data_IF_215800146495
#
_entry.id   IF_215800146495
#
_cell.length_a   1.000
_cell.length_b   1.000
_cell.length_c   1.000
_cell.angle_alpha   90.00
_cell.angle_beta   90.00
_cell.angle_gamma   90.00
#
_symmetry.space_group_name_H-M   'P 1'
#
loop_
_entity.id
_entity.type
_entity.pdbx_description
1 polymer ?
#
# COMPACT_ATOMS: atom_id res chain seq x y z
N UNK A 1 -35.01 40.40 -24.83
CA UNK A 1 -36.70 40.13 -24.96
C UNK A 1 -36.79 39.18 -25.37
N UNK A 2 -35.86 38.03 -25.61
CA UNK A 2 -35.99 36.38 -25.98
C UNK A 2 -35.31 35.82 -24.96
N UNK A 3 -34.75 36.31 -24.32
CA UNK A 3 -34.66 34.70 -23.24
C UNK A 3 -35.43 35.30 -21.88
N UNK A 4 -36.31 36.03 -21.71
CA UNK A 4 -37.42 36.00 -19.88
C UNK A 4 -38.67 35.44 -20.86
N UNK A 5 -38.48 34.95 -21.82
CA UNK A 5 -39.60 33.87 -22.68
C UNK A 5 -39.56 32.76 -22.32
N UNK A 6 -38.17 31.72 -22.41
CA UNK A 6 -37.46 30.40 -22.05
C UNK A 6 -37.99 29.95 -20.81
N UNK A 7 -37.42 31.21 -19.51
CA UNK A 7 -37.63 30.67 -18.30
C UNK A 7 -38.75 30.65 -17.87
N UNK A 8 -39.95 31.00 -18.59
CA UNK A 8 -41.05 31.08 -17.76
C UNK A 8 -41.99 29.89 -18.51
N UNK A 9 -41.28 29.02 -19.83
CA UNK A 9 -41.99 27.56 -20.08
C UNK A 9 -41.40 26.45 -19.17
N UNK A 10 -40.09 26.98 -18.68
CA UNK A 10 -39.82 25.30 -18.10
C UNK A 10 -40.27 25.58 -16.37
N UNK A 11 -40.90 26.52 -15.98
CA UNK A 11 -41.35 26.85 -14.83
C UNK A 11 -42.96 26.36 -14.75
N UNK A 12 -43.58 26.45 -16.19
CA UNK A 12 -45.15 25.95 -16.13
C UNK A 12 -45.19 24.11 -16.55
N UNK A 13 -43.81 23.62 -16.39
CA UNK A 13 -43.48 22.33 -16.52
C UNK A 13 -43.26 21.18 -15.00
N UNK A 14 -43.24 22.29 -14.24
CA UNK A 14 -43.39 21.60 -13.03
C UNK A 14 -44.03 21.77 -11.92
N UNK A 15 -45.04 21.14 -11.75
CA UNK A 15 -46.34 21.17 -10.95
C UNK A 15 -47.39 19.81 -11.47
N UNK A 16 -47.13 18.71 -11.36
CA UNK A 16 -48.25 17.79 -11.55
C UNK A 16 -47.83 16.54 -9.97
N UNK A 17 -48.74 16.82 -9.35
CA UNK A 17 -48.42 15.87 -8.58
C UNK A 17 -48.35 14.25 -8.66
N UNK A 18 -46.66 13.85 -8.10
CA UNK A 18 -46.54 12.19 -7.66
C UNK A 18 -46.99 12.02 -7.09
N UNK A 19 -48.13 11.09 -7.00
CA UNK A 19 -49.70 10.53 -6.18
C UNK A 19 -48.68 9.02 -6.09
N UNK A 20 -48.75 8.79 -4.80
CA UNK A 20 -47.79 7.38 -4.12
C UNK A 20 -48.17 6.25 -5.11
N UNK A 21 -49.30 5.90 -5.95
CA UNK A 21 -50.18 5.10 -6.21
C UNK A 21 -49.34 4.35 -7.80
N UNK A 22 -48.59 5.32 -8.78
CA UNK A 22 -47.52 4.99 -9.91
C UNK A 22 -46.37 4.10 -9.44
N UNK A 23 -45.72 3.76 -8.41
CA UNK A 23 -44.39 3.14 -8.29
C UNK A 23 -44.86 1.60 -7.56
N UNK A 24 -46.38 1.23 -7.62
CA UNK A 24 -46.62 0.32 -6.92
C UNK A 24 -47.49 -1.10 -8.28
N UNK A 25 -47.92 -0.31 -9.16
CA UNK A 25 -48.17 -0.45 -10.13
C UNK A 25 -47.54 -2.06 -11.42
N UNK A 26 -46.63 -1.67 -10.84
CA UNK A 26 -45.74 -2.30 -12.10
C UNK A 26 -44.39 -3.75 -12.21
N UNK A 27 -44.64 -3.77 -10.75
CA UNK A 27 -43.54 -4.43 -10.06
C UNK A 27 -45.10 -5.69 -9.69
N UNK A 28 -45.96 -5.96 -9.71
CA UNK A 28 -46.92 -6.75 -9.57
C UNK A 28 -47.47 -7.88 -11.13
N UNK A 29 -46.99 -6.92 -11.92
CA UNK A 29 -47.95 -7.29 -13.16
C UNK A 29 -46.46 -8.29 -13.98
N UNK A 30 -45.57 -8.46 -13.32
CA UNK A 30 -44.42 -9.23 -14.05
C UNK A 30 -43.70 -10.16 -13.32
N UNK A 31 -44.12 -10.38 -12.09
CA UNK A 31 -44.62 -11.37 -11.42
C UNK A 31 -45.66 -12.55 -11.66
N UNK A 32 -46.53 -11.82 -11.66
CA UNK A 32 -48.23 -12.56 -12.32
C UNK A 32 -47.82 -13.60 -13.81
N UNK A 33 -47.19 -12.75 -14.50
CA UNK A 33 -46.99 -13.31 -15.81
C UNK A 33 -45.71 -14.25 -15.91
N UNK A 34 -44.98 -14.00 -14.79
CA UNK A 34 -43.68 -15.22 -14.81
C UNK A 34 -44.36 -16.24 -14.16
N UNK A 35 -45.61 -16.55 -13.11
CA UNK A 35 -45.90 -17.48 -12.44
C UNK A 35 -46.69 -18.29 -13.40
N UNK A 36 -47.58 -17.83 -14.83
CA UNK A 36 -48.53 -18.09 -15.53
C UNK A 36 -47.53 -18.79 -16.51
N UNK A 37 -46.45 -18.15 -16.84
CA UNK A 37 -45.64 -18.83 -17.60
C UNK A 37 -45.48 -20.13 -17.46
N UNK A 38 -44.37 -20.66 -16.02
CA UNK A 38 -44.18 -21.02 -15.17
C UNK A 38 -45.07 -22.54 -14.82
N UNK A 39 -46.31 -22.04 -14.83
CA UNK A 39 -47.45 -22.93 -14.73
C UNK A 39 -47.76 -23.56 -16.41
N UNK A 40 -47.70 -22.86 -17.07
CA UNK A 40 -47.84 -23.55 -18.33
C UNK A 40 -46.59 -23.83 -19.04
N UNK A 41 -45.67 -24.42 -18.58
CA UNK A 41 -44.18 -25.11 -19.13
C UNK A 41 -44.77 -25.89 -18.34
N UNK A 42 -45.20 -25.83 -16.65
CA UNK A 42 -45.30 -27.34 -15.78
C UNK A 42 -46.34 -28.03 -16.09
N UNK A 43 -47.60 -27.83 -16.91
CA UNK A 43 -48.33 -28.01 -17.28
C UNK A 43 -48.14 -28.95 -18.65
N UNK A 44 -47.47 -28.37 -19.51
CA UNK A 44 -46.54 -29.20 -21.16
C UNK A 44 -46.02 -30.44 -20.68
N UNK A 45 -45.41 -29.89 -19.48
CA UNK A 45 -44.10 -31.03 -19.08
C UNK A 45 -44.99 -32.56 -18.84
N UNK A 46 -46.16 -32.23 -17.92
CA UNK A 46 -46.87 -32.93 -17.11
C UNK A 46 -47.98 -33.91 -18.38
N UNK A 47 -48.36 -33.00 -19.71
CA UNK A 47 -49.13 -33.78 -20.55
C UNK A 47 -48.44 -34.67 -21.65
N UNK A 48 -46.79 -34.48 -21.77
CA UNK A 48 -45.72 -35.23 -22.86
C UNK A 48 -45.77 -36.69 -21.65
N UNK A 49 -45.66 -36.59 -20.25
CA UNK A 49 -45.31 -37.96 -19.36
C UNK A 49 -46.33 -38.78 -19.73
N UNK A 50 -47.40 -38.66 -20.11
CA UNK A 50 -48.09 -39.79 -20.62
C UNK A 50 -48.17 -40.75 -21.44
N UNK A 51 -47.51 -40.59 -22.14
CA UNK A 51 -47.10 -41.61 -23.31
C UNK A 51 -45.58 -42.07 -23.48
N UNK A 52 -44.84 -42.30 -22.67
CA UNK A 52 -43.25 -42.50 -22.80
C UNK A 52 -43.28 -44.04 -22.23
N UNK A 53 -42.78 -44.75 -22.85
CA UNK A 53 -41.96 -46.52 -22.60
C UNK A 53 -41.41 -46.05 -21.47
N UNK A 54 -41.24 -47.32 -20.86
CA UNK A 54 -40.16 -47.67 -19.59
C UNK A 54 -38.39 -47.47 -19.82
N UNK A 55 -38.28 -47.97 -21.08
CA UNK A 55 -37.05 -47.80 -21.54
C UNK A 55 -36.99 -46.48 -21.88
N UNK A 56 -37.50 -45.60 -22.41
CA UNK A 56 -37.26 -44.04 -22.43
C UNK A 56 -36.55 -43.72 -21.53
N UNK A 57 -37.09 -43.89 -20.63
CA UNK A 57 -37.18 -43.24 -18.93
C UNK A 57 -35.92 -43.58 -18.21
N UNK A 58 -35.54 -45.27 -18.56
CA UNK A 58 -34.23 -45.73 -18.17
C UNK A 58 -32.94 -44.61 -18.86
N UNK A 59 -33.29 -44.50 -20.33
CA UNK A 59 -32.32 -43.81 -20.90
C UNK A 59 -32.54 -42.36 -20.63
N UNK A 60 -33.18 -41.94 -20.97
CA UNK A 60 -32.88 -40.43 -20.12
C UNK A 60 -32.31 -40.06 -18.87
N UNK A 61 -32.97 -40.86 -17.43
CA UNK A 61 -32.18 -40.88 -16.45
C UNK A 61 -30.93 -41.56 -16.37
N UNK A 62 -30.52 -42.33 -17.46
CA UNK A 62 -28.81 -42.70 -17.44
C UNK A 62 -27.91 -41.26 -18.06
N UNK A 63 -28.89 -40.62 -19.48
CA UNK A 63 -27.99 -39.39 -20.03
C UNK A 63 -28.26 -38.17 -18.71
N UNK A 64 -29.11 -38.55 -17.78
CA UNK A 64 -29.21 -36.91 -16.53
C UNK A 64 -28.71 -37.40 -15.86
N UNK A 65 -28.15 -38.69 -15.36
CA UNK A 65 -26.64 -38.90 -14.35
C UNK A 65 -25.37 -38.77 -14.92
N UNK A 66 -25.36 -38.94 -16.15
CA UNK A 66 -24.19 -38.64 -17.33
C UNK A 66 -23.92 -37.13 -17.37
N UNK A 67 -24.93 -36.14 -17.26
CA UNK A 67 -24.80 -34.48 -17.04
C UNK A 67 -25.00 -34.19 -15.70
N UNK A 68 -24.94 -35.29 -14.82
CA UNK A 68 -25.18 -34.48 -13.30
C UNK A 68 -23.02 -35.07 -13.06
N UNK A 69 -22.62 -36.01 -13.30
CA UNK A 69 -21.40 -36.11 -13.70
C UNK A 69 -20.20 -34.92 -14.40
N UNK A 70 -20.93 -34.71 -14.76
CA UNK A 70 -19.73 -33.39 -16.04
C UNK A 70 -20.10 -31.82 -15.66
N UNK A 71 -20.59 -32.30 -14.10
CA UNK A 71 -20.56 -30.86 -13.61
C UNK A 71 -19.02 -30.42 -12.70
N UNK A 72 -18.33 -29.88 -13.71
CA UNK A 72 -17.13 -29.31 -13.27
C UNK A 72 -17.59 -28.42 -12.50
N UNK A 73 -16.67 -27.89 -11.25
CA UNK A 73 -16.72 -26.54 -10.29
C UNK A 73 -16.86 -25.47 -10.71
N UNK A 74 -16.53 -25.56 -12.59
CA UNK A 74 -16.53 -23.64 -13.25
C UNK A 74 -18.10 -23.39 -12.82
N UNK A 75 -17.95 -22.12 -12.52
CA UNK A 75 -18.98 -21.21 -12.39
C UNK A 75 -19.82 -21.16 -13.93
N UNK A 76 -20.66 -20.93 -14.06
CA UNK A 76 -21.57 -20.50 -14.97
C UNK A 76 -20.76 -19.57 -15.57
N UNK A 77 -20.76 -19.22 -16.61
CA UNK A 77 -20.04 -17.73 -17.78
C UNK A 77 -20.52 -17.07 -17.25
N UNK A 78 -21.97 -16.40 -16.88
CA UNK A 78 -21.86 -14.64 -16.32
C UNK A 78 -21.55 -14.81 -14.55
N UNK A 79 -21.01 -15.86 -13.81
CA UNK A 79 -21.05 -15.98 -12.67
C UNK A 79 -19.15 -15.85 -12.70
N UNK A 80 -18.55 -16.48 -13.84
CA UNK A 80 -16.68 -16.53 -14.18
C UNK A 80 -16.60 -14.84 -14.22
N UNK A 81 -17.60 -14.20 -15.81
CA UNK A 81 -17.11 -12.77 -15.96
C UNK A 81 -17.51 -11.92 -14.58
N UNK A 82 -18.55 -12.33 -13.71
CA UNK A 82 -18.69 -11.51 -12.51
C UNK A 82 -17.59 -11.61 -12.01
N UNK A 83 -16.38 -12.68 -11.76
CA UNK A 83 -15.50 -13.30 -10.88
C UNK A 83 -13.90 -12.75 -11.25
N UNK A 84 -13.95 -12.96 -12.52
CA UNK A 84 -12.48 -12.47 -13.30
C UNK A 84 -12.69 -11.34 -14.20
N UNK A 85 -13.52 -10.38 -13.90
CA UNK A 85 -13.93 -9.22 -15.06
C UNK A 85 -13.81 -9.72 -16.38
N UNK A 86 -14.70 -8.84 -17.15
CA UNK A 86 -15.01 -9.00 -18.42
C UNK A 86 -14.07 -8.61 -19.18
N UNK A 87 -13.16 -9.52 -20.40
CA UNK A 87 -12.09 -9.32 -21.05
C UNK A 87 -12.38 -7.89 -21.79
N UNK A 88 -13.52 -7.59 -22.25
CA UNK A 88 -13.55 -6.57 -22.64
C UNK A 88 -14.99 -5.88 -21.54
N UNK A 89 -14.23 -5.17 -20.86
CA UNK A 89 -15.38 -3.50 -20.18
C UNK A 89 -15.08 -2.47 -21.35
N UNK A 90 -16.16 -2.46 -22.19
CA UNK A 90 -16.33 -2.05 -23.57
C UNK A 90 -16.51 -0.57 -22.61
N UNK A 91 -15.65 0.35 -22.72
CA UNK A 91 -15.70 1.68 -22.24
C UNK A 91 -17.21 2.32 -22.19
N UNK A 92 -17.90 1.96 -21.09
CA UNK A 92 -19.42 2.46 -20.66
C UNK A 92 -19.34 3.97 -21.02
N UNK A 93 -18.22 4.91 -20.66
CA UNK A 93 -18.04 6.12 -20.65
C UNK A 93 -17.69 6.18 -19.68
N UNK A 94 -17.77 5.60 -18.31
CA UNK A 94 -17.58 5.64 -17.35
C UNK A 94 -16.40 4.85 -16.47
N UNK A 95 -15.25 4.43 -17.11
CA UNK A 95 -13.92 3.83 -17.01
C UNK A 95 -12.98 4.75 -17.00
N UNK A 96 -12.32 4.98 -16.68
CA UNK A 96 -10.77 5.64 -17.59
C UNK A 96 -10.55 5.45 -18.37
N UNK A 97 -10.33 6.01 -19.08
CA UNK A 97 -9.61 5.84 -20.67
C UNK A 97 -8.07 5.38 -20.60
N UNK A 98 -7.59 4.69 -21.01
CA UNK A 98 -6.52 3.64 -21.33
C UNK A 98 -5.96 4.87 -21.91
N UNK A 99 -4.81 5.04 -21.42
CA UNK A 99 -3.94 6.21 -22.09
C UNK A 99 -2.24 6.42 -21.66
N UNK A 100 -2.21 5.19 -20.86
CA UNK A 100 -0.86 5.15 -20.71
C UNK A 100 0.00 3.89 -21.61
N UNK A 101 1.14 4.34 -21.94
CA UNK A 101 2.19 3.28 -23.00
C UNK A 101 2.82 3.06 -21.75
N UNK A 102 3.75 1.56 -23.03
CA UNK A 102 4.07 0.55 -21.96
C UNK A 102 5.59 1.81 -21.24
N UNK A 103 6.03 2.62 -21.40
CA UNK A 103 7.11 3.69 -20.99
C UNK A 103 6.59 4.62 -20.13
N UNK A 104 5.42 4.65 -19.78
CA UNK A 104 5.03 5.72 -19.44
C UNK A 104 4.31 4.58 -17.67
N UNK A 105 4.67 3.12 -17.85
CA UNK A 105 4.06 2.59 -17.27
C UNK A 105 5.17 1.96 -16.56
N UNK A 106 6.60 1.83 -16.97
CA UNK A 106 7.55 1.42 -16.46
C UNK A 106 8.00 2.51 -15.46
N UNK A 107 7.93 4.34 -16.38
CA UNK A 107 8.68 5.14 -15.37
C UNK A 107 7.59 4.80 -13.89
N UNK A 108 6.40 5.35 -14.20
CA UNK A 108 5.40 4.81 -13.13
C UNK A 108 5.28 3.77 -11.77
N UNK A 109 5.76 2.66 -12.70
CA UNK A 109 6.72 1.79 -11.60
C UNK A 109 7.51 1.82 -10.68
N UNK A 110 8.60 2.22 -11.59
CA UNK A 110 10.03 2.77 -10.96
C UNK A 110 9.83 3.80 -9.55
N UNK A 111 9.22 5.04 -10.11
CA UNK A 111 9.00 6.08 -9.35
C UNK A 111 8.18 5.84 -8.00
N UNK A 112 6.95 5.19 -8.14
CA UNK A 112 6.20 4.55 -6.71
C UNK A 112 6.97 3.62 -6.33
N UNK A 113 7.96 2.65 -6.82
CA UNK A 113 9.11 1.77 -5.90
C UNK A 113 10.39 2.31 -4.90
N UNK A 114 10.57 3.51 -6.04
CA UNK A 114 11.69 4.42 -5.07
C UNK A 114 11.06 5.21 -4.03
N UNK A 115 10.91 4.77 -2.90
CA UNK A 115 10.36 5.89 -1.78
C UNK A 115 11.14 6.48 -1.41
N UNK A 116 11.07 6.73 0.00
CA UNK A 116 12.10 7.71 1.30
C UNK A 116 12.55 6.48 1.55
N UNK A 117 12.41 5.27 1.36
CA UNK A 117 12.78 3.97 2.76
C UNK A 117 14.30 3.86 2.31
N UNK A 118 14.91 3.96 0.89
CA UNK A 118 16.37 4.28 0.80
C UNK A 118 17.12 4.87 1.62
N UNK A 119 16.64 6.05 2.31
CA UNK A 119 17.30 6.97 3.31
C UNK A 119 17.38 6.32 4.89
N UNK A 120 16.45 5.65 5.02
CA UNK A 120 16.44 5.53 6.45
C UNK A 120 16.66 3.86 6.35
N UNK A 121 16.47 3.14 5.58
CA UNK A 121 16.49 1.46 5.56
C UNK A 121 18.28 0.93 5.67
N UNK A 122 18.88 1.30 5.15
CA UNK A 122 20.32 1.09 5.42
C UNK A 122 21.24 1.47 6.72
N UNK A 123 20.53 2.23 7.68
CA UNK A 123 21.05 2.07 8.78
C UNK A 123 20.85 0.79 9.40
N UNK A 124 19.20 0.58 9.94
CA UNK A 124 18.81 -0.48 10.08
C UNK A 124 19.21 -2.11 9.68
N UNK A 125 19.18 -2.00 8.72
CA UNK A 125 20.00 -3.78 7.90
C UNK A 125 21.19 -3.70 8.24
N UNK A 126 22.35 -2.39 8.15
CA UNK A 126 23.68 -2.31 8.89
C UNK A 126 23.92 -3.12 10.05
N UNK A 127 23.15 -2.25 10.59
CA UNK A 127 23.03 -2.73 12.81
C UNK A 127 22.69 -3.78 12.99
N UNK A 128 21.50 -4.35 12.13
CA UNK A 128 21.75 -5.94 12.28
C UNK A 128 22.08 -7.23 11.42
N UNK A 129 22.74 -6.58 10.24
CA UNK A 129 23.66 -7.59 9.49
C UNK A 129 25.14 -7.45 10.27
N UNK A 130 25.49 -6.60 10.88
CA UNK A 130 26.72 -6.41 11.44
C UNK A 130 28.14 -6.10 10.68
N UNK A 131 27.99 -6.49 9.27
CA UNK A 131 29.02 -6.92 7.95
C UNK A 131 28.40 -5.70 7.04
N UNK A 132 29.52 -5.23 6.13
CA UNK A 132 29.44 -4.48 5.21
C UNK A 132 29.11 -5.22 4.21
N UNK A 133 29.07 -6.37 3.95
CA UNK A 133 29.24 -7.86 3.17
C UNK A 133 27.80 -8.22 3.51
N UNK A 134 27.88 -8.83 4.32
CA UNK A 134 26.31 -9.36 4.94
C UNK A 134 25.01 -8.08 4.41
N UNK A 135 25.49 -6.99 4.88
CA UNK A 135 24.09 -5.53 4.38
C UNK A 135 23.97 -5.76 3.00
N UNK A 136 24.98 -5.79 2.24
CA UNK A 136 24.93 -6.26 0.49
C UNK A 136 23.99 -7.14 0.32
N UNK A 137 24.70 -8.17 0.45
CA UNK A 137 23.76 -9.51 0.36
C UNK A 137 22.60 -9.52 0.36
N UNK A 138 21.95 -8.77 1.64
CA UNK A 138 21.07 -8.65 2.37
C UNK A 138 19.88 -7.78 1.33
N UNK A 139 20.38 -6.57 0.85
CA UNK A 139 19.37 -5.74 -0.25
C UNK A 139 19.20 -6.86 -1.53
N UNK A 140 20.35 -7.69 -1.87
CA UNK A 140 20.26 -8.19 -3.20
C UNK A 140 19.03 -9.16 -2.88
N UNK A 141 19.32 -10.18 -1.75
CA UNK A 141 18.13 -11.19 -1.31
C UNK A 141 16.87 -10.21 -1.11
N UNK A 142 16.40 -9.13 -0.71
CA UNK A 142 15.39 -8.47 -0.78
C UNK A 142 14.43 -8.48 -2.05
N UNK A 143 16.03 -7.74 -3.37
CA UNK A 143 15.41 -7.35 -4.36
C UNK A 143 14.73 -8.26 -5.08
N UNK A 144 15.93 -9.90 -5.33
CA UNK A 144 14.73 -11.34 -5.99
C UNK A 144 13.68 -11.67 -4.77
N UNK A 145 13.60 -11.48 -3.76
CA UNK A 145 12.04 -11.67 -3.14
C UNK A 145 11.01 -10.52 -3.51
N UNK A 146 11.05 -9.44 -3.62
CA UNK A 146 10.36 -8.20 -4.14
C UNK A 146 9.88 -8.40 -5.27
N UNK A 147 10.52 -9.17 -6.29
CA UNK A 147 11.03 -9.59 -7.79
C UNK A 147 9.50 -11.06 -7.83
N UNK A 148 10.14 -11.72 -7.31
CA UNK A 148 9.26 -13.11 -6.67
C UNK A 148 7.47 -13.16 -6.13
N UNK A 149 7.70 -11.65 -5.31
CA UNK A 149 6.17 -11.36 -5.19
C UNK A 149 5.29 -10.55 -6.48
N UNK A 150 5.86 -9.68 -6.77
CA UNK A 150 5.89 -8.75 -8.29
C UNK A 150 5.10 -9.86 -9.54
N UNK A 151 5.87 -10.74 -9.40
CA UNK A 151 5.53 -12.21 -10.57
C UNK A 151 4.33 -12.59 -10.13
N UNK A 152 4.05 -12.95 -8.69
CA UNK A 152 2.55 -13.73 -8.39
C UNK A 152 1.49 -12.63 -8.61
N UNK A 153 1.75 -11.75 -7.78
CA UNK A 153 0.82 -10.06 -8.50
C UNK A 153 0.78 -9.91 -9.91
N UNK A 154 1.62 -10.52 -10.83
CA UNK A 154 1.25 -10.48 -12.23
C UNK A 154 0.43 -11.43 -13.11
N UNK A 155 0.47 -12.79 -12.00
CA UNK A 155 -0.32 -14.10 -13.13
C UNK A 155 -1.84 -13.38 -12.29
N UNK A 156 -1.77 -12.56 -10.75
CA UNK A 156 -3.39 -12.44 -9.85
C UNK A 156 -3.85 -11.16 -10.93
N UNK A 157 -3.19 -10.11 -10.97
CA UNK A 157 -3.52 -8.71 -12.28
C UNK A 157 -4.40 -9.19 -12.99
N UNK A 158 -3.56 -10.42 -14.38
CA UNK A 158 -3.99 -10.74 -15.68
C UNK A 158 -4.65 -11.83 -15.49
N UNK A 159 -5.05 -12.29 -14.41
CA UNK A 159 -6.34 -13.24 -14.49
C UNK A 159 -7.64 -12.76 -13.61
N UNK A 160 -7.69 -11.80 -12.90
CA UNK A 160 -8.48 -11.08 -11.99
C UNK A 160 -8.27 -9.65 -12.96
N UNK A 161 -9.07 -8.68 -14.19
CA UNK A 161 -8.98 -7.59 -14.19
C UNK A 161 -10.01 -6.32 -13.62
N UNK A 162 -10.67 -7.06 -12.41
CA UNK A 162 -11.36 -6.34 -11.42
C UNK A 162 -10.73 -5.31 -10.90
N UNK A 163 -11.46 -4.08 -10.78
CA UNK A 163 -10.67 -2.66 -10.39
C UNK A 163 -11.03 -2.81 -8.75
N UNK A 164 -9.87 -3.15 -7.92
CA UNK A 164 -9.37 -3.11 -6.35
C UNK A 164 -8.31 -3.99 -6.11
N UNK A 165 -7.69 -4.48 -6.91
CA UNK A 165 -6.30 -4.98 -6.75
C UNK A 165 -6.43 -6.20 -5.18
N UNK A 166 -5.36 -6.10 -4.26
CA UNK A 166 -5.78 -7.08 -3.75
C UNK A 166 -7.02 -7.41 -2.77
N UNK A 167 -7.81 -6.48 -2.68
CA UNK A 167 -9.60 -6.76 -2.05
C UNK A 167 -10.04 -7.71 -2.84
N UNK A 168 -9.75 -7.35 -4.57
CA UNK A 168 -10.74 -7.92 -5.27
C UNK A 168 -9.96 -9.54 -5.57
N UNK A 169 -8.82 -9.71 -5.11
CA UNK A 169 -7.78 -11.18 -5.35
C UNK A 169 -8.56 -11.87 -3.94
N UNK A 170 -8.44 -11.51 -3.24
CA UNK A 170 -9.53 -12.20 -1.85
C UNK A 170 -11.36 -12.54 -2.09
N UNK A 171 -11.40 -11.45 -2.59
CA UNK A 171 -13.03 -11.62 -2.77
C UNK A 171 -13.45 -12.78 -3.84
N UNK A 172 -12.21 -12.77 -4.90
CA UNK A 172 -12.48 -14.89 -5.79
C UNK A 172 -12.25 -15.51 -4.99
N UNK A 173 -11.15 -15.57 -4.23
CA UNK A 173 -10.45 -16.58 -3.17
C UNK A 173 -11.18 -17.06 -2.37
N UNK A 174 -11.63 -16.11 -1.59
CA UNK A 174 -12.04 -16.56 -0.43
C UNK A 174 -13.12 -15.95 -0.06
N UNK A 175 -13.52 -14.91 -0.35
CA UNK A 175 -15.20 -14.49 -0.56
C UNK A 175 -15.62 -13.57 0.41
N UNK A 176 -16.46 -12.75 0.59
CA UNK A 176 -16.51 -11.64 1.34
C UNK A 176 -16.37 -11.06 2.65
N UNK A 177 -15.88 -12.00 3.35
CA UNK A 177 -15.76 -11.81 4.64
C UNK A 177 -14.18 -11.79 4.93
N UNK A 178 -12.96 -12.36 3.95
CA UNK A 178 -12.18 -12.07 4.26
C UNK A 178 -11.42 -10.88 3.12
N UNK A 179 -12.19 -10.90 2.39
CA UNK A 179 -12.05 -9.69 1.71
C UNK A 179 -12.38 -8.06 2.43
N UNK A 180 -13.31 -8.02 3.49
CA UNK A 180 -13.70 -6.99 3.83
C UNK A 180 -12.63 -6.93 4.91
N UNK A 181 -11.99 -8.07 5.45
CA UNK A 181 -11.34 -8.13 6.62
C UNK A 181 -9.88 -7.68 5.65
N UNK A 182 -9.55 -7.56 5.00
CA UNK A 182 -8.64 -7.52 4.19
C UNK A 182 -8.65 -5.84 3.60
N UNK A 183 -9.91 -5.23 3.42
CA UNK A 183 -9.73 -3.73 3.30
C UNK A 183 -9.86 -3.48 4.45
N UNK A 184 -10.11 -3.75 5.42
CA UNK A 184 -10.42 -2.64 6.54
C UNK A 184 -9.13 -2.95 7.47
N UNK A 185 -8.18 -3.90 7.43
CA UNK A 185 -6.53 -3.77 7.71
C UNK A 185 -6.17 -3.02 7.04
N UNK A 186 -6.18 -2.62 6.37
CA UNK A 186 -5.25 -1.75 4.76
C UNK A 186 -6.05 -0.40 4.83
N UNK A 187 -7.07 -0.28 5.37
CA UNK A 187 -7.88 1.38 5.71
C UNK A 187 -7.23 2.12 6.73
N UNK A 188 -7.49 0.30 7.80
CA UNK A 188 -7.11 1.41 9.70
C UNK A 188 -5.84 1.16 9.85
N UNK A 189 -5.00 0.45 9.61
CA UNK A 189 -4.11 -0.07 10.31
C UNK A 189 -2.89 0.72 8.80
N UNK A 190 -2.82 -0.49 8.09
CA UNK A 190 -1.57 -0.44 6.88
C UNK A 190 -1.39 1.01 6.45
N UNK A 191 -2.09 1.79 5.53
CA UNK A 191 -2.16 3.11 5.59
C UNK A 191 -2.16 4.35 6.57
N UNK A 192 -2.64 4.03 7.14
CA UNK A 192 -2.31 5.09 8.34
C UNK A 192 -1.22 5.43 8.84
N UNK A 193 -0.71 4.21 8.91
CA UNK A 193 0.57 3.88 9.87
C UNK A 193 1.64 4.29 8.89
N UNK A 194 1.53 3.79 7.52
CA UNK A 194 2.64 3.88 6.83
C UNK A 194 2.55 5.98 6.17
N UNK A 195 1.69 6.60 6.18
CA UNK A 195 1.53 8.26 6.44
C UNK A 195 2.13 8.58 7.63
N UNK A 196 2.14 8.20 9.13
CA UNK A 196 2.62 8.47 10.26
C UNK A 196 3.93 8.37 9.86
N UNK A 197 4.22 6.90 9.61
CA UNK A 197 6.00 6.75 9.15
C UNK A 197 6.87 7.26 9.02
N UNK A 198 6.38 7.90 7.46
CA UNK A 198 6.80 8.88 6.48
C UNK A 198 6.42 9.70 7.28
N UNK A 199 5.46 10.50 7.28
CA UNK A 199 5.58 11.77 8.41
C UNK A 199 6.77 12.23 9.66
N UNK A 200 6.75 11.12 10.23
CA UNK A 200 7.66 11.26 11.40
C UNK A 200 8.97 11.22 10.68
N UNK A 201 9.71 10.79 9.78
CA UNK A 201 10.72 11.07 8.64
C UNK A 201 11.36 12.32 8.32
N UNK A 202 10.19 12.59 7.62
CA UNK A 202 10.18 13.89 7.20
C UNK A 202 10.55 14.76 8.44
N UNK A 203 9.96 15.12 9.48
CA UNK A 203 10.34 15.97 10.66
C UNK A 203 11.60 15.68 11.18
N UNK A 204 11.81 14.53 11.58
CA UNK A 204 12.73 14.41 11.73
C UNK A 204 14.52 14.41 11.14
N UNK A 205 13.99 13.87 9.48
CA UNK A 205 14.95 15.06 8.34
C UNK A 205 14.80 16.23 8.51
N UNK A 206 13.79 17.14 8.49
CA UNK A 206 13.72 18.35 8.87
C UNK A 206 14.71 19.33 9.53
N UNK A 207 14.52 18.54 10.78
CA UNK A 207 14.73 19.74 12.19
C UNK A 207 16.62 18.90 12.22
N UNK A 208 16.94 17.88 11.53
CA UNK A 208 18.38 17.59 11.60
C UNK A 208 19.55 18.54 11.22
N UNK A 209 19.51 19.34 10.30
CA UNK A 209 20.07 20.28 10.21
C UNK A 209 20.46 21.31 11.48
N UNK A 210 19.04 21.57 12.26
CA UNK A 210 18.75 22.64 13.57
C UNK A 210 19.51 22.23 14.35
N UNK A 211 19.47 20.52 14.39
CA UNK A 211 20.00 19.54 16.14
C UNK A 211 20.89 18.58 15.36
N UNK A 212 21.75 18.87 15.16
CA UNK A 212 22.83 17.84 14.63
C UNK A 212 23.55 17.16 15.67
N UNK A 213 23.63 17.58 16.13
CA UNK A 213 24.61 16.71 18.01
C UNK A 213 23.09 16.28 18.95
N UNK A 214 22.32 16.94 18.75
CA UNK A 214 20.89 16.43 20.19
C UNK A 214 19.81 16.38 19.52
N UNK A 215 19.40 15.75 20.35
CA UNK A 215 17.74 14.94 20.15
C UNK A 215 16.98 16.73 20.29
N UNK A 216 16.25 16.59 18.53
CA UNK A 216 15.00 17.63 18.77
C UNK A 216 14.07 17.92 20.40
N UNK A 217 13.73 19.08 20.28
CA UNK A 217 12.78 19.10 21.56
C UNK A 217 11.54 18.17 21.47
N UNK A 218 10.75 17.36 22.59
CA UNK A 218 9.97 16.76 22.83
C UNK A 218 8.70 17.25 22.04
N UNK A 219 7.90 16.98 21.41
CA UNK A 219 6.76 16.78 20.59
C UNK A 219 7.28 17.61 19.20
N UNK A 220 8.26 17.92 18.97
CA UNK A 220 8.19 19.07 18.06
C UNK A 220 8.15 18.16 16.74
N UNK A 221 8.54 16.76 16.64
CA UNK A 221 9.25 15.84 15.33
C UNK A 221 7.45 15.41 15.00
N UNK A 222 6.17 15.33 16.24
CA UNK A 222 5.13 15.17 16.33
C UNK A 222 4.09 16.59 15.51
N UNK A 223 4.70 17.29 15.80
CA UNK A 223 3.72 18.38 15.59
C UNK A 223 3.94 18.38 14.05
N UNK A 224 5.24 18.82 14.00
CA UNK A 224 5.90 18.74 12.28
C UNK A 224 4.86 17.69 11.30
N UNK A 225 5.11 16.76 11.55
CA UNK A 225 4.49 15.20 10.94
C UNK A 225 3.16 15.70 11.15
N UNK A 226 2.06 16.01 12.22
CA UNK A 226 1.04 16.24 11.85
C UNK A 226 0.79 17.51 10.87
N UNK A 227 1.27 18.53 10.94
CA UNK A 227 1.08 19.56 10.03
C UNK A 227 1.43 19.08 8.71
N UNK A 228 2.33 18.02 8.31
CA UNK A 228 2.84 17.59 6.97
C UNK A 228 1.14 16.69 6.61
N UNK A 229 0.70 15.64 7.50
CA UNK A 229 -0.35 15.39 7.34
C UNK A 229 -1.66 15.95 7.12
N UNK A 230 -1.50 17.34 7.61
CA UNK A 230 -3.36 18.38 7.25
C UNK A 230 -2.56 18.94 6.35
N UNK A 231 -1.94 18.95 5.83
CA UNK A 231 -1.62 20.15 4.41
C UNK A 231 -1.70 19.20 3.64
N UNK A 232 -0.92 17.87 3.59
CA UNK A 232 -1.23 17.17 2.15
C UNK A 232 -2.51 16.39 2.01
N UNK A 233 -3.62 16.55 3.22
CA UNK A 233 -4.82 15.82 3.33
C UNK A 233 -5.73 17.31 2.60
N UNK A 234 -5.53 18.39 3.17
CA UNK A 234 -5.66 19.22 2.39
C UNK A 234 -5.61 20.02 0.55
N UNK A 235 -4.57 19.51 0.56
CA UNK A 235 -4.22 19.09 -1.28
C UNK A 235 -5.14 18.72 -1.69
N UNK A 236 -5.02 17.39 -1.31
CA UNK A 236 -5.53 16.29 -1.79
C UNK A 236 -6.90 16.32 -1.29
N UNK A 237 -8.22 17.04 -0.57
CA UNK A 237 -9.05 17.15 -0.85
C UNK A 237 -9.25 18.77 -1.47
N UNK A 238 -8.76 19.68 -1.73
CA UNK A 238 -9.03 20.67 -2.88
C UNK A 238 -8.56 20.51 -4.49
N UNK A 239 -7.63 19.83 -5.04
CA UNK A 239 -7.44 19.23 -6.01
C UNK A 239 -6.25 18.53 -6.65
N UNK A 240 -7.19 17.20 -6.77
CA UNK A 240 -6.41 15.95 -7.63
C UNK A 240 -5.06 16.61 -8.29
N UNK A 241 -5.61 17.77 -8.98
CA UNK A 241 -4.20 18.28 -9.99
C UNK A 241 -2.76 19.44 -9.46
N UNK A 242 -3.45 19.48 -8.31
CA UNK A 242 -2.35 20.12 -7.66
C UNK A 242 -1.60 18.91 -6.44
N UNK A 243 -2.47 17.97 -6.37
CA UNK A 243 -1.88 17.06 -5.67
C UNK A 243 -0.99 16.05 -6.46
N UNK A 244 -1.53 16.17 -7.68
CA UNK A 244 -0.14 14.97 -8.99
C UNK A 244 0.72 15.94 -9.31
N UNK A 245 0.57 17.28 -9.34
CA UNK A 245 1.89 18.13 -9.18
C UNK A 245 2.73 18.07 -8.44
N UNK A 246 2.55 18.01 -7.24
CA UNK A 246 3.15 18.37 -5.71
C UNK A 246 4.07 16.38 -5.90
N UNK A 247 3.22 15.46 -6.47
CA UNK A 247 3.74 14.06 -6.24
C UNK A 247 4.91 14.23 -7.51
N UNK A 248 4.76 14.92 -8.75
CA UNK A 248 5.70 14.96 -10.12
C UNK A 248 7.11 15.50 -9.68
N UNK A 249 7.14 16.69 -9.04
CA UNK A 249 8.19 17.26 -8.42
C UNK A 249 8.87 16.43 -7.34
N UNK A 250 8.35 16.10 -6.56
CA UNK A 250 9.10 15.32 -5.36
C UNK A 250 9.48 14.31 -5.78
N UNK A 251 9.09 13.65 -6.64
CA UNK A 251 9.62 12.22 -7.99
C UNK A 251 10.55 12.92 -8.66
N UNK A 252 10.94 13.71 -9.14
CA UNK A 252 11.94 14.60 -9.65
C UNK A 252 12.89 14.66 -8.66
N UNK A 253 13.01 15.56 -7.77
CA UNK A 253 13.99 15.75 -6.25
C UNK A 253 14.24 14.34 -5.94
N UNK A 254 13.56 12.96 -5.86
CA UNK A 254 14.06 11.85 -5.40
C UNK A 254 15.31 11.39 -6.51
N UNK A 255 14.99 11.54 -7.94
CA UNK A 255 15.93 10.77 -9.29
C UNK A 255 16.98 11.43 -8.92
N UNK A 256 16.88 13.10 -8.69
CA UNK A 256 18.25 13.51 -8.92
C UNK A 256 18.98 13.31 -7.20
N UNK A 257 18.37 13.52 -6.60
CA UNK A 257 19.25 12.95 -4.77
C UNK A 257 19.96 11.59 -4.80
N UNK A 258 19.19 10.67 -5.62
CA UNK A 258 19.68 8.80 -5.76
C UNK A 258 21.05 9.29 -6.92
N UNK A 259 20.93 9.77 -7.86
CA UNK A 259 21.87 10.33 -9.22
C UNK A 259 22.81 11.03 -8.46
N UNK A 260 22.84 12.02 -7.77
CA UNK A 260 23.68 12.60 -7.07
C UNK A 260 24.77 11.48 -5.82
N UNK A 261 23.49 11.00 -5.29
CA UNK A 261 24.49 9.82 -3.99
C UNK A 261 25.46 9.04 -4.81
N UNK A 262 24.04 8.33 -6.19
CA UNK A 262 25.09 7.34 -6.96
C UNK A 262 26.67 7.83 -7.64
N UNK A 263 26.67 8.79 -8.08
CA UNK A 263 27.71 9.75 -8.85
C UNK A 263 28.96 10.06 -7.90
N UNK A 264 28.48 10.54 -6.68
CA UNK A 264 29.59 10.79 -5.70
C UNK A 264 30.41 9.97 -5.40
N UNK A 265 29.73 8.51 -5.02
CA UNK A 265 29.77 7.81 -4.47
C UNK A 265 30.56 6.79 -5.22
N UNK A 266 30.25 6.98 -6.99
CA UNK A 266 31.31 6.36 -7.52
C UNK A 266 32.55 6.60 -8.04
N UNK A 267 32.62 8.82 -7.78
CA UNK A 267 33.81 9.31 -7.62
C UNK A 267 34.67 9.26 -6.68
N UNK A 268 34.35 8.71 -5.29
CA UNK A 268 34.61 8.86 -4.02
C UNK A 268 35.48 7.09 -4.19
N UNK A 269 34.39 5.98 -5.03
CA UNK A 269 35.46 4.89 -5.04
C UNK A 269 36.26 4.59 -6.06
N UNK A 270 36.77 5.39 -7.35
CA UNK A 270 37.81 5.54 -7.90
C UNK A 270 38.71 6.44 -7.90
N UNK A 271 38.35 7.55 -7.65
CA UNK A 271 39.00 8.57 -7.18
C UNK A 271 39.50 9.09 -5.85
N UNK A 272 38.92 8.42 -4.70
CA UNK A 272 38.75 8.45 -3.44
C UNK A 272 40.39 8.33 -2.89
N UNK A 273 40.41 8.59 -1.58
CA UNK A 273 41.77 7.84 -0.84
C UNK A 273 41.37 6.58 -0.52
N UNK A 274 42.52 5.93 0.30
CA UNK A 274 42.41 4.52 0.91
C UNK A 274 40.94 4.60 2.15
N UNK A 275 40.90 5.38 2.70
CA UNK A 275 39.51 6.12 3.81
C UNK A 275 38.59 5.47 3.40
N UNK A 276 38.27 5.44 2.41
CA UNK A 276 36.93 5.44 1.52
C UNK A 276 37.01 3.76 0.88
N UNK A 277 37.77 3.30 0.81
CA UNK A 277 37.64 2.21 0.41
C UNK A 277 37.68 1.14 1.34
N UNK A 278 38.48 1.54 2.91
CA UNK A 278 38.52 0.26 3.66
C UNK A 278 37.21 -0.70 4.29
N UNK A 279 36.07 0.28 3.99
CA UNK A 279 34.48 -0.54 4.21
C UNK A 279 34.70 -1.74 3.08
N UNK A 280 35.55 -1.71 2.36
CA UNK A 280 35.88 -3.08 1.27
C UNK A 280 36.94 -3.78 1.37
N UNK A 281 37.67 -3.59 2.11
CA UNK A 281 39.12 -4.55 2.45
C UNK A 281 38.70 -5.87 3.24
N UNK A 282 37.60 -5.58 4.41
CA UNK A 282 37.36 -6.70 5.28
C UNK A 282 35.62 -6.49 5.33
N UNK A 283 35.09 -7.04 4.24
CA UNK A 283 33.66 -7.01 3.74
C UNK A 283 33.41 -7.53 4.92
N UNK A 284 33.51 -8.90 5.38
CA UNK A 284 32.68 -9.65 6.47
C UNK A 284 33.25 -9.53 7.69
N UNK A 285 34.37 -8.41 8.42
CA UNK A 285 34.41 -8.16 9.33
C UNK A 285 33.83 -6.90 9.97
N UNK A 286 33.22 -7.40 11.24
CA UNK A 286 32.45 -6.31 12.01
C UNK A 286 32.80 -5.48 12.71
N UNK A 287 32.99 -4.88 11.65
CA UNK A 287 33.73 -3.44 12.00
C UNK A 287 32.94 -2.09 12.57
N UNK A 288 31.69 -2.27 13.38
CA UNK A 288 30.94 -1.15 14.22
C UNK A 288 31.38 -0.23 14.86
N UNK A 289 31.92 1.19 14.54
CA UNK A 289 31.65 2.36 15.24
C UNK A 289 31.05 3.33 14.68
N UNK A 290 29.88 3.26 14.90
CA UNK A 290 28.89 5.05 14.99
C UNK A 290 27.76 4.99 13.88
N UNK A 291 26.44 5.14 14.31
CA UNK A 291 25.31 4.70 14.17
C UNK A 291 24.36 5.53 12.67
N UNK A 292 25.90 6.66 11.85
CA UNK A 292 25.12 7.80 11.74
C UNK A 292 25.91 7.90 9.89
N UNK A 293 26.04 6.87 9.47
CA UNK A 293 26.71 6.66 8.27
C UNK A 293 25.67 7.91 6.91
N UNK A 294 24.83 7.94 6.70
CA UNK A 294 24.36 8.49 5.52
C UNK A 294 24.39 9.85 5.92
N UNK A 295 24.11 10.85 6.86
CA UNK A 295 24.88 12.30 7.71
C UNK A 295 26.10 11.94 7.98
N UNK A 296 26.99 11.31 7.89
CA UNK A 296 28.19 11.60 8.10
C UNK A 296 29.04 11.14 6.86
N UNK A 297 28.25 10.13 6.13
CA UNK A 297 28.82 10.48 4.61
C UNK A 297 28.36 11.74 4.09
N UNK A 298 27.08 12.60 4.17
CA UNK A 298 26.76 13.98 3.73
C UNK A 298 28.05 15.07 4.51
N UNK A 299 28.65 15.05 5.77
CA UNK A 299 29.52 15.92 6.43
C UNK A 299 30.89 15.59 6.01
N UNK A 300 31.10 14.24 5.67
CA UNK A 300 32.29 13.84 5.30
C UNK A 300 33.07 13.93 4.10
N UNK A 301 32.27 13.99 3.42
CA UNK A 301 31.62 14.20 1.54
C UNK A 301 31.06 15.73 0.66
N UNK A 302 30.57 16.24 1.07
CA UNK A 302 30.23 17.73 1.39
C UNK A 302 30.58 18.41 2.22
N UNK A 303 30.74 18.65 3.66
CA UNK A 303 31.68 19.32 4.17
C UNK A 303 30.21 20.35 4.91
N UNK A 304 30.33 21.67 4.07
CA UNK A 304 29.26 22.33 4.70
C UNK A 304 27.90 22.59 3.74
N UNK A 305 27.93 21.49 2.79
CA UNK A 305 26.37 21.26 1.88
C UNK A 305 26.23 20.15 2.16
N UNK A 306 26.38 19.76 3.71
CA UNK A 306 25.66 18.11 4.06
C UNK A 306 24.42 18.26 4.21
N UNK A 307 23.68 19.57 4.98
CA UNK A 307 22.23 19.59 4.52
C UNK A 307 21.53 19.42 3.94
N UNK A 308 22.19 19.36 2.43
CA UNK A 308 21.09 18.92 1.20
C UNK A 308 20.60 17.65 1.29
N UNK A 309 21.81 16.82 1.75
CA UNK A 309 20.82 14.96 1.62
C UNK A 309 20.00 15.07 2.84
N UNK A 310 19.68 15.75 3.78
CA UNK A 310 18.85 15.54 4.72
C UNK A 310 17.39 16.44 4.23
N UNK A 311 17.54 17.36 3.57
CA UNK A 311 16.93 17.93 2.91
C UNK A 311 15.77 17.47 1.34
N UNK A 312 17.00 16.72 0.91
CA UNK A 312 16.41 16.17 -0.52
C UNK A 312 15.52 14.42 0.23
N UNK A 313 16.16 13.94 1.30
CA UNK A 313 15.19 12.99 2.25
C UNK A 313 13.43 13.65 2.59
N UNK A 314 13.80 14.80 3.05
CA UNK A 314 12.61 15.46 3.47
C UNK A 314 11.39 15.58 2.33
N UNK A 315 12.15 16.21 1.31
CA UNK A 315 11.22 16.45 0.09
C UNK A 315 11.04 14.87 -0.42
N UNK A 316 11.83 13.80 -0.15
CA UNK A 316 11.66 12.67 -0.61
C UNK A 316 10.26 11.91 0.07
N UNK A 317 10.21 12.55 1.31
CA UNK A 317 9.60 11.73 2.09
C UNK A 317 7.79 12.42 1.59
N UNK A 318 7.49 13.38 1.67
CA UNK A 318 6.35 14.14 1.21
C UNK A 318 5.78 13.60 -0.59
N UNK A 319 6.52 13.11 -0.97
CA UNK A 319 5.84 12.38 -2.34
C UNK A 319 5.60 10.82 -2.04
N UNK A 320 5.83 10.62 -0.85
CA UNK A 320 5.78 9.31 -0.88
C UNK A 320 4.10 8.97 0.38
N UNK A 321 3.97 10.00 1.37
CA UNK A 321 3.15 10.06 2.03
C UNK A 321 1.70 10.87 0.87
N UNK A 322 1.57 11.54 0.54
CA UNK A 322 1.15 12.10 -0.82
C UNK A 322 0.65 10.98 -2.14
N UNK A 323 1.44 10.40 -2.35
CA UNK A 323 1.19 8.71 -3.15
C UNK A 323 0.15 8.23 -2.62
N UNK A 324 0.65 7.46 -1.33
CA UNK A 324 -0.30 6.91 -0.23
C UNK A 324 -1.73 7.59 -0.48
N UNK A 325 -1.90 8.30 0.49
CA UNK A 325 -3.29 9.07 0.25
C UNK A 325 -4.09 9.30 -0.99
N UNK A 326 -3.34 9.34 -2.32
CA UNK A 326 -3.89 9.47 -4.02
C UNK A 326 -4.25 7.79 -3.84
N UNK A 327 -3.67 7.03 -3.68
CA UNK A 327 -4.15 5.56 -3.82
C UNK A 327 -5.00 5.12 -2.68
N UNK A 328 -4.93 5.44 -0.87
CA UNK A 328 -6.08 5.09 -0.55
C UNK A 328 -7.90 5.27 -1.08
N UNK A 329 -7.59 6.45 -2.04
CA UNK A 329 -8.99 6.83 -1.81
C UNK A 329 -9.56 5.88 -2.86
N UNK A 330 -8.69 5.38 -3.73
CA UNK A 330 -9.47 4.11 -4.81
C UNK A 330 -9.82 2.58 -4.49
N UNK A 331 -9.25 2.57 -2.81
CA UNK A 331 -9.64 1.16 -2.66
C UNK A 331 -11.01 1.52 -1.62
N UNK A 332 -11.62 2.82 -0.99
CA UNK A 332 -12.48 3.26 -0.38
C UNK A 332 -13.68 2.74 -1.21
N UNK A 333 -13.78 3.69 -2.89
CA UNK A 333 -14.38 3.40 -3.38
C UNK A 333 -14.82 1.76 -4.32
N UNK A 334 -13.67 1.11 -4.33
CA UNK A 334 -13.91 -0.50 -4.52
C UNK A 334 -15.00 -0.99 -3.36
N UNK A 335 -14.48 -0.69 -2.14
CA UNK A 335 -14.87 -1.61 -1.10
C UNK A 335 -16.33 -1.20 -0.55
N UNK A 336 -17.10 0.14 -1.34
CA UNK A 336 -18.35 0.40 -0.95
C UNK A 336 -19.39 -0.06 -2.36
N UNK A 337 -18.67 -0.57 -3.62
CA UNK A 337 -19.92 -1.15 -4.41
C UNK A 337 -20.14 -2.46 -4.31
N UNK A 338 -19.12 -3.07 -3.46
CA UNK A 338 -19.91 -4.53 -2.77
C UNK A 338 -20.48 -4.05 -0.93
N UNK A 339 -20.62 -3.07 -0.98
CA UNK A 339 -21.68 -2.48 0.33
C UNK A 339 -20.99 -2.75 1.15
N UNK A 340 -19.52 -3.02 1.20
CA UNK A 340 -18.42 -3.51 2.05
C UNK A 340 -18.00 -2.10 3.41
N UNK A 341 -18.38 -0.95 2.76
CA UNK A 341 -17.83 0.20 3.47
C UNK A 341 -18.91 0.74 3.43
N UNK A 342 -19.03 2.10 4.64
CA UNK A 342 -19.87 3.12 4.94
C UNK A 342 -19.78 3.67 3.49
N UNK A 343 -21.17 4.21 3.23
CA UNK A 343 -21.51 5.34 1.84
C UNK A 343 -20.50 6.72 1.88
N UNK A 344 -20.40 7.29 2.70
CA UNK A 344 -20.14 8.38 3.10
C UNK A 344 -18.29 8.20 3.06
N UNK A 345 -17.59 7.12 3.10
CA UNK A 345 -16.34 7.06 2.80
C UNK A 345 -16.29 7.22 1.46
N UNK A 346 -17.06 6.96 0.85
CA UNK A 346 -17.02 6.88 -0.92
C UNK A 346 -17.79 8.17 -1.72
N UNK A 347 -18.35 9.19 -1.02
CA UNK A 347 -18.60 10.28 -1.55
C UNK A 347 -17.67 10.87 -2.03
N UNK A 348 -17.75 11.72 -3.48
CA UNK A 348 -17.21 12.54 -4.00
C UNK A 348 -18.05 13.86 -4.22
N UNK A 349 -16.82 14.75 -4.14
CA UNK A 349 -17.34 16.13 -3.73
C UNK A 349 -17.54 16.60 -5.71
N UNK A 350 -19.37 17.28 -5.40
CA UNK A 350 -18.98 17.58 -6.96
C UNK A 350 -18.85 18.46 -7.68
N UNK A 351 -18.18 19.42 -7.09
CA UNK A 351 -17.56 20.39 -7.31
C UNK A 351 -16.08 20.34 -7.86
N UNK A 352 -15.11 19.98 -6.68
CA UNK A 352 -13.73 19.71 -6.74
C UNK A 352 -13.37 17.96 -7.62
N UNK A 353 -14.16 17.66 -7.96
CA UNK A 353 -14.05 15.75 -8.20
C UNK A 353 -13.48 15.14 -7.13
N UNK A 354 -12.91 15.44 -5.50
CA UNK A 354 -12.05 14.98 -5.13
C UNK A 354 -12.55 14.08 -4.00
N UNK A 355 -12.33 13.09 -3.15
CA UNK A 355 -12.80 12.24 -2.75
C UNK A 355 -12.50 12.61 -0.97
N UNK A 356 -13.50 14.10 -0.49
CA UNK A 356 -12.97 14.45 0.71
C UNK A 356 -12.81 13.51 2.41
N UNK A 357 -14.79 12.91 2.13
CA UNK A 357 -14.46 11.89 3.39
C UNK A 357 -13.67 10.54 3.71
N UNK A 358 -12.98 10.10 2.66
CA UNK A 358 -11.87 9.01 2.56
C UNK A 358 -10.54 9.87 2.91
N UNK A 359 -10.04 10.68 2.28
CA UNK A 359 -8.80 11.59 2.56
C UNK A 359 -8.95 12.20 4.40
N UNK A 360 -10.36 12.53 4.86
CA UNK A 360 -10.35 13.26 5.92
C UNK A 360 -9.86 11.86 7.13
N UNK A 361 -10.62 10.90 7.05
CA UNK A 361 -10.93 9.82 7.55
C UNK A 361 -9.45 9.02 7.67
N UNK A 362 -8.78 9.10 6.30
CA UNK A 362 -7.51 8.64 6.61
C UNK A 362 -5.87 9.66 7.28
N UNK A 363 -6.48 10.75 6.94
CA UNK A 363 -5.57 11.84 7.93
C UNK A 363 -5.82 11.36 9.03
N UNK A 364 -7.25 11.52 9.92
CA UNK A 364 -7.44 11.27 11.15
C UNK A 364 -6.41 10.43 11.97
N UNK A 365 -6.81 9.01 11.04
CA UNK A 365 -6.53 7.49 11.74
C UNK A 365 -5.04 7.91 11.85
N UNK A 366 -4.38 8.98 11.13
CA UNK A 366 -2.87 8.72 10.65
C UNK A 366 -2.29 9.43 12.17
N UNK A 367 -3.04 10.77 12.60
CA UNK A 367 -2.73 11.66 13.45
C UNK A 367 -3.10 11.11 14.56
N UNK A 368 -4.19 9.81 15.01
CA UNK A 368 -4.31 8.64 15.82
C UNK A 368 -3.10 8.24 16.40
N UNK A 369 -2.99 7.57 15.34
CA UNK A 369 -1.16 7.17 15.36
C UNK A 369 -0.24 7.87 16.02
N UNK A 370 0.03 8.96 15.15
CA UNK A 370 1.15 10.20 15.92
C UNK A 370 0.84 10.24 17.08
N UNK A 371 -0.43 10.08 17.62
CA UNK A 371 -0.70 10.61 19.37
C UNK A 371 -0.29 9.40 20.10
N UNK A 372 -0.86 8.39 19.47
CA UNK A 372 -0.35 7.02 19.90
C UNK A 372 0.94 6.14 20.18
N UNK A 373 1.71 6.83 19.29
CA UNK A 373 2.93 5.98 19.31
C UNK A 373 4.03 6.95 19.78
N UNK A 374 4.44 6.50 21.07
CA UNK A 374 5.60 6.96 21.57
C UNK A 374 7.02 6.37 21.03
N UNK A 375 7.07 5.41 20.08
CA UNK A 375 8.55 5.07 19.31
C UNK A 375 7.50 4.90 17.76
N UNK A 376 8.39 4.90 16.91
CA UNK A 376 8.23 4.85 15.46
C UNK A 376 8.47 3.50 14.86
N UNK A 377 9.60 3.34 15.65
CA UNK A 377 10.42 1.29 15.20
C UNK A 377 9.21 0.46 15.98
N UNK A 378 8.50 0.40 17.13
CA UNK A 378 7.41 -0.12 17.43
C UNK A 378 5.89 -0.41 16.40
N UNK A 379 5.84 0.94 16.17
CA UNK A 379 4.92 1.24 14.71
C UNK A 379 5.38 0.36 13.43
N UNK A 380 6.73 1.08 12.97
CA UNK A 380 7.61 0.18 11.78
C UNK A 380 6.78 -1.09 12.12
N UNK A 381 7.03 -1.98 13.40
CA UNK A 381 7.19 -3.29 13.19
C UNK A 381 5.92 -4.09 13.28
N UNK A 382 4.67 -3.40 13.90
CA UNK A 382 3.66 -3.79 13.59
C UNK A 382 3.46 -3.82 12.93
N UNK A 383 3.12 -2.23 12.40
CA UNK A 383 2.59 -2.30 10.84
C UNK A 383 3.21 -3.12 9.82
N UNK A 384 4.28 -3.70 9.62
CA UNK A 384 4.79 -3.96 8.61
C UNK A 384 4.65 -5.82 8.97
N UNK A 385 4.82 -6.40 10.16
CA UNK A 385 4.25 -7.65 10.52
C UNK A 385 2.39 -8.12 9.64
N UNK A 386 1.69 -6.78 10.31
CA UNK A 386 0.40 -6.50 9.73
C UNK A 386 0.34 -6.55 8.07
N UNK A 387 0.98 -5.94 7.28
CA UNK A 387 1.22 -5.64 6.28
C UNK A 387 1.45 -7.04 5.18
N UNK A 388 3.11 -7.69 5.96
CA UNK A 388 3.30 -8.96 5.41
C UNK A 388 2.12 -10.22 5.62
N UNK A 389 1.58 -10.14 6.77
CA UNK A 389 0.28 -11.28 6.66
C UNK A 389 -0.61 -11.02 5.42
N UNK A 390 -1.18 -9.59 5.44
CA UNK A 390 -2.01 -9.64 4.09
C UNK A 390 -1.42 -9.99 3.15
N UNK A 391 -0.21 -9.75 2.63
CA UNK A 391 0.38 -10.07 1.15
C UNK A 391 0.45 -11.93 1.16
N UNK A 392 1.08 -12.64 2.51
CA UNK A 392 0.69 -14.13 2.66
C UNK A 392 -0.64 -14.07 2.56
N UNK A 393 -1.22 -13.92 2.50
CA UNK A 393 -3.17 -14.12 2.40
C UNK A 393 -3.06 -14.50 0.96
N UNK A 394 -2.55 -12.84 0.44
CA UNK A 394 -2.96 -13.26 -1.15
C UNK A 394 -1.80 -14.11 -2.18
N UNK A 395 -0.96 -14.70 -1.58
CA UNK A 395 -0.17 -15.17 -1.78
C UNK A 395 -0.69 -16.90 -1.93
N UNK A 396 -1.61 -17.39 -0.85
CA UNK A 396 -2.14 -18.20 -0.49
C UNK A 396 -3.24 -17.97 -1.24
N UNK A 397 -4.24 -16.86 -1.83
CA UNK A 397 -5.27 -16.68 -2.82
C UNK A 397 -4.92 -17.35 -3.76
N UNK A 398 -3.83 -16.91 -4.55
CA UNK A 398 -3.24 -17.11 -6.13
C UNK A 398 -3.20 -19.00 -5.92
N UNK A 399 -2.49 -19.41 -4.94
CA UNK A 399 -2.44 -20.83 -4.46
C UNK A 399 -3.90 -21.76 -4.69
N UNK A 400 -4.63 -21.09 -3.90
CA UNK A 400 -6.17 -21.64 -3.82
C UNK A 400 -7.08 -21.62 -5.27
N UNK A 401 -6.75 -19.97 -5.95
CA UNK A 401 -7.14 -20.39 -6.97
C UNK A 401 -7.02 -21.19 -8.33
N UNK A 402 -5.66 -21.16 -8.22
CA UNK A 402 -5.16 -22.74 -8.65
C UNK A 402 -5.94 -24.08 -8.64
N UNK A 403 -6.41 -24.13 -7.32
CA UNK A 403 -7.05 -25.51 -7.25
C UNK A 403 -8.39 -25.36 -7.26
N UNK A 404 -9.19 -24.09 -7.26
CA UNK A 404 -10.28 -23.93 -7.21
C UNK A 404 -11.07 -23.62 -8.91
N UNK A 405 -9.56 -23.12 -9.68
CA UNK A 405 -10.41 -22.47 -11.26
C UNK A 405 -8.85 -22.85 -12.01
N UNK A 406 -8.76 -24.55 -12.67
CA UNK A 406 -7.37 -25.09 -12.58
C UNK A 406 -7.87 -24.58 -14.36
N UNK A 407 -9.36 -24.50 -15.66
CA UNK A 407 -9.30 -23.86 -16.79
C UNK A 407 -9.72 -22.32 -16.92
N UNK A 408 -9.40 -21.64 -15.62
CA UNK A 408 -9.58 -20.44 -16.17
C UNK A 408 -8.10 -19.85 -16.72
N UNK A 409 -8.26 -19.07 -18.03
CA UNK A 409 -7.12 -18.69 -18.97
C UNK A 409 -6.89 -17.81 -18.19
N UNK A 410 -5.36 -17.81 -18.40
CA UNK A 410 -4.18 -17.36 -17.11
C UNK A 410 -2.76 -16.97 -18.68
N UNK A 411 -2.80 -15.46 -18.55
CA UNK A 411 -2.13 -14.85 -19.90
C UNK A 411 -0.98 -15.08 -19.42
N UNK A 412 -0.39 -14.82 -17.83
CA UNK A 412 0.72 -15.10 -17.17
C UNK A 412 0.61 -15.98 -16.21
N UNK A 413 1.53 -17.06 -16.21
CA UNK A 413 1.63 -18.20 -15.24
C UNK A 413 2.91 -18.70 -15.15
N UNK A 414 2.76 -18.48 -13.02
CA UNK A 414 4.27 -18.62 -12.72
C UNK A 414 4.61 -20.06 -12.74
N UNK A 415 5.61 -20.35 -12.56
CA UNK A 415 6.06 -21.70 -12.25
C UNK A 415 5.44 -21.80 -10.54
N UNK A 416 5.08 -22.98 -10.28
CA UNK A 416 4.51 -23.11 -9.00
C UNK A 416 5.49 -23.01 -7.43
N UNK A 417 6.96 -23.54 -8.08
CA UNK A 417 7.49 -23.71 -6.82
C UNK A 417 7.66 -21.53 -6.18
N UNK A 418 7.82 -20.61 -7.06
CA UNK A 418 7.79 -19.64 -6.77
C UNK A 418 6.72 -19.09 -5.71
N UNK A 419 5.52 -19.44 -5.68
CA UNK A 419 4.64 -19.00 -4.66
C UNK A 419 4.53 -19.99 -3.63
N UNK A 420 4.99 -21.07 -3.36
CA UNK A 420 5.31 -21.88 -2.30
C UNK A 420 6.04 -21.61 -1.74
N UNK A 421 7.71 -21.14 -2.07
CA UNK A 421 8.79 -20.87 -1.67
C UNK A 421 8.48 -18.88 -0.73
N UNK A 422 7.83 -18.43 -2.05
CA UNK A 422 7.13 -16.86 -1.19
C UNK A 422 6.59 -17.01 -0.32
N UNK A 423 5.19 -17.82 -0.41
CA UNK A 423 4.82 -17.98 1.36
C UNK A 423 5.14 -18.99 2.25
N UNK A 424 6.24 -19.60 2.25
CA UNK A 424 7.01 -19.88 2.92
C UNK A 424 7.76 -19.22 3.77
N UNK A 425 8.30 -17.91 2.82
CA UNK A 425 9.30 -17.40 3.72
C UNK A 425 9.09 -16.21 4.16
N UNK A 426 7.44 -16.00 3.64
CA UNK A 426 6.71 -14.38 3.84
C UNK A 426 6.04 -15.09 5.03
N UNK A 427 5.56 -16.42 5.83
CA UNK A 427 4.67 -16.80 6.53
C UNK A 427 6.30 -16.63 7.77
N UNK A 428 7.53 -17.29 7.52
CA UNK A 428 8.80 -17.57 8.49
C UNK A 428 8.67 -15.51 8.83
N UNK A 429 8.57 -14.65 7.89
CA UNK A 429 9.15 -12.95 8.16
C UNK A 429 7.87 -12.32 9.24
N UNK A 430 6.45 -13.29 9.47
CA UNK A 430 5.68 -12.84 10.11
C UNK A 430 5.70 -13.30 11.53
N UNK A 431 6.02 -15.16 11.36
CA UNK A 431 6.84 -15.72 12.81
C UNK A 431 7.54 -15.15 13.83
N UNK A 432 8.66 -15.11 12.80
CA UNK A 432 9.64 -14.81 13.74
C UNK A 432 9.81 -13.32 14.89
N UNK A 433 9.04 -12.32 14.02
CA UNK A 433 8.99 -11.14 14.53
C UNK A 433 8.18 -11.18 15.86
N UNK A 434 6.77 -11.73 15.48
CA UNK A 434 5.74 -12.80 16.69
C UNK A 434 6.93 -13.01 18.30
N UNK A 435 7.68 -14.06 17.86
CA UNK A 435 8.53 -14.27 19.38
C UNK A 435 9.75 -13.69 19.83
N UNK A 436 10.29 -12.92 18.94
CA UNK A 436 11.15 -12.31 19.18
C UNK A 436 11.24 -10.85 19.70
N UNK A 437 9.85 -9.89 19.83
CA UNK A 437 9.44 -8.63 20.29
C UNK A 437 9.55 -9.21 21.56
N UNK A 438 8.49 -9.88 22.33
CA UNK A 438 8.25 -10.11 23.94
C UNK A 438 9.70 -10.11 24.59
N UNK A 439 11.18 -11.43 23.78
CA UNK A 439 11.67 -11.72 24.48
C UNK A 439 12.97 -10.35 24.86
N UNK A 440 12.80 -9.77 23.42
CA UNK A 440 13.42 -8.55 23.37
C UNK A 440 12.75 -7.04 24.78
N UNK A 441 12.12 -7.41 24.72
CA UNK A 441 11.24 -6.69 25.91
C UNK A 441 11.39 -6.72 27.50
N UNK A 442 11.39 -8.37 27.21
CA UNK A 442 12.00 -8.91 28.84
C UNK A 442 13.47 -8.47 29.04
N UNK A 443 13.74 -8.23 27.93
CA UNK A 443 15.73 -8.34 28.13
C UNK A 443 15.95 -6.47 28.20
N UNK A 444 15.23 -5.99 27.44
CA UNK A 444 15.63 -4.98 27.73
C UNK A 444 14.81 -4.22 28.85
N UNK A 445 14.05 -4.60 29.67
CA UNK A 445 13.30 -3.97 30.97
C UNK A 445 14.28 -3.97 32.12
N UNK A 446 15.74 -5.51 31.85
CA UNK A 446 16.18 -5.33 32.90
C UNK A 446 17.77 -4.89 32.65
N UNK A 447 17.70 -4.26 31.45
CA UNK A 447 19.63 -3.40 31.34
C UNK A 447 18.38 -2.01 31.60
N UNK A 448 17.24 -1.63 30.66
CA UNK A 448 17.16 0.01 31.08
C UNK A 448 16.69 0.35 32.70
N UNK A 449 16.30 -0.99 33.41
CA UNK A 449 16.69 -0.43 35.01
C UNK A 449 17.92 -0.23 35.31
N UNK A 450 18.87 -0.82 34.43
CA UNK A 450 20.18 -0.80 34.90
C UNK A 450 21.36 0.64 34.49
N UNK A 451 20.48 1.11 33.26
CA UNK A 451 21.09 2.34 32.68
C UNK A 451 20.67 3.88 33.22
N UNK A 452 19.18 3.72 33.65
CA UNK A 452 18.28 4.76 34.25
C UNK A 452 19.17 4.83 35.50
N UNK A 453 19.68 3.94 35.97
CA UNK A 453 20.85 4.61 37.68
C UNK A 453 21.56 4.70 37.22
N UNK A 454 22.26 5.35 35.75
CA UNK A 454 23.84 5.66 35.54
C UNK A 454 23.89 6.62 34.72
N UNK A 455 22.10 7.30 33.55
CA UNK A 455 22.55 8.57 33.14
C UNK A 455 21.44 9.51 32.87
N UNK A 456 21.89 10.39 33.62
CA UNK A 456 21.47 12.08 33.38
C UNK A 456 20.97 12.17 31.89
N UNK A 457 19.53 12.76 31.75
CA UNK A 457 19.64 13.17 30.17
C UNK A 457 19.86 14.67 30.16
N UNK A 458 21.15 14.78 29.32
CA UNK A 458 21.09 16.18 28.98
C UNK A 458 20.44 16.72 27.86
N UNK A 459 19.34 17.40 28.40
CA UNK A 459 18.63 18.44 27.85
C UNK A 459 19.16 19.66 27.55
N UNK A 460 19.10 20.48 25.85
CA UNK A 460 19.81 21.23 25.42
C UNK A 460 19.18 22.69 26.20
N UNK A 461 19.39 23.23 27.51
CA UNK A 461 20.22 24.20 27.82
C UNK A 461 20.61 25.48 27.09
N UNK A 462 20.15 26.47 27.01
CA UNK A 462 20.28 27.72 26.02
C UNK A 462 22.14 28.21 25.91
N UNK A 463 22.14 28.22 24.57
CA UNK A 463 23.05 28.59 23.49
C UNK A 463 23.85 29.79 24.74
N UNK A 464 25.40 29.20 24.75
CA UNK A 464 25.87 30.11 25.51
C UNK A 464 27.50 29.70 24.48
N UNK A 465 28.11 30.28 23.25
CA UNK A 465 28.91 30.54 23.23
C UNK A 465 30.57 30.65 23.92
N UNK A 466 31.07 30.07 24.10
CA UNK A 466 32.45 29.92 24.27
C UNK A 466 33.60 29.23 23.66
N UNK A 467 34.76 30.36 23.50
CA UNK A 467 35.52 29.42 22.77
C UNK A 467 36.44 28.30 23.35
N UNK A 468 36.51 27.62 22.24
CA UNK A 468 37.52 26.20 22.32
C UNK A 468 39.37 27.20 22.65
N UNK A 469 40.04 27.47 24.24
CA UNK A 469 41.31 27.51 23.95
C UNK A 469 41.95 25.92 23.78
N UNK A 470 42.54 25.80 23.02
CA UNK A 470 43.19 24.59 22.97
C UNK A 470 44.29 24.08 24.15
N UNK A 471 44.25 23.26 24.43
CA UNK A 471 45.65 22.51 25.46
C UNK A 471 46.34 21.81 24.90
N UNK A 472 47.55 21.53 24.92
CA UNK A 472 48.66 20.68 24.25
C UNK A 472 48.60 18.99 24.96
N UNK A 473 48.89 18.24 23.66
CA UNK A 473 49.05 17.02 24.95
C UNK A 473 50.58 16.74 25.49
N UNK A 474 50.48 16.39 26.55
CA UNK A 474 51.46 15.68 27.52
C UNK A 474 51.76 14.05 27.24
N UNK A 475 52.83 13.91 26.93
CA UNK A 475 53.03 12.00 26.95
C UNK A 475 53.65 11.99 27.65
N UNK A 476 53.14 10.82 28.38
CA UNK A 476 53.81 10.23 29.67
C UNK A 476 54.28 8.70 28.81
N UNK A 477 55.40 8.29 29.09
CA UNK A 477 56.72 7.11 29.07
C UNK A 477 57.13 7.67 30.52
N UNK A 478 58.01 6.69 30.84
CA UNK A 478 58.03 5.48 30.95
C UNK A 478 57.36 4.43 31.60
#
# INVERSE_FOLDING_TARGET
MDESRKERDMLRKGGEHITLKSLLSDDEDKDSRKDVKKRSSSLKESVDRSGESDADKEKSDKSRREKREDKSLAPSDKKRDQLFGDADEKDTGKGLKRTLTLTNCVTMIVGCIIGSGIFVSPTGIQEAAGSVGASLAMWILCGIWCGMGAYIYAELGTMITKSGGDYAYMMAAFGPFLAFLRLWIESIVVRPCAITIVALTFALYLLRPIYPTCNPPEYSTEIIAGLLIVILGAINCWSVKVATLVQDWTTYAKVVALIMVIVTGAYYAIFGGPKYRESFEHIFEGNFRNLYQASLFAERVYGRLAFIIPLCVAVSTIGSANGTLMTGSRLFYCGAREGQMPVLLTMINKRLRTPIPAVVFTCVVSIGYLFMSSNLYVLINASQITAWLAITTVAIAMLRLRCKYPDAPRPVKVNLIIPIVFVMGSSCIVILPIFGSPMDTGNNRSRVLRISTSSSPKRCSKLSVAPMVDKPHEMHLP
#
